data_IF_720519402059
#
_entry.id   IF_720519402059
#
_cell.length_a   1.000
_cell.length_b   1.000
_cell.length_c   1.000
_cell.angle_alpha   90.00
_cell.angle_beta   90.00
_cell.angle_gamma   90.00
#
_symmetry.space_group_name_H-M   'P 1'
#
loop_
_entity.id
_entity.type
_entity.pdbx_description
1 polymer ?
#
# COMPACT_ATOMS: atom_id res chain seq x y z
N UNK A 1 -7.57 -15.20 10.48
CA UNK A 1 -8.49 -14.79 9.06
C UNK A 1 -7.31 -13.92 8.50
N UNK A 2 -6.74 -14.39 7.54
CA UNK A 2 -6.23 -13.06 6.58
C UNK A 2 -7.09 -12.09 6.27
N UNK A 3 -6.20 -10.90 6.59
CA UNK A 3 -6.87 -9.64 6.34
C UNK A 3 -7.83 -9.36 5.31
N UNK A 4 -8.64 -9.41 4.82
CA UNK A 4 -9.56 -9.45 3.49
C UNK A 4 -8.91 -7.94 2.59
N UNK A 5 -8.65 -8.91 1.33
CA UNK A 5 -8.02 -8.17 0.62
C UNK A 5 -8.83 -6.54 0.29
N UNK A 6 -10.06 -6.24 0.56
CA UNK A 6 -10.46 -4.73 0.22
C UNK A 6 -9.74 -3.99 1.67
N UNK A 7 -9.68 -4.54 2.32
CA UNK A 7 -9.06 -4.05 3.85
C UNK A 7 -7.97 -3.24 3.52
N UNK A 8 -6.58 -4.42 2.90
CA UNK A 8 -5.53 -4.17 2.71
C UNK A 8 -5.56 -3.24 1.30
N UNK A 9 -6.34 -2.96 0.44
CA UNK A 9 -6.03 -1.61 -0.34
C UNK A 9 -6.78 -0.47 -0.02
N UNK A 10 -8.23 -0.54 0.97
CA UNK A 10 -8.21 0.93 1.31
C UNK A 10 -7.13 1.31 2.95
N UNK A 11 -5.99 0.20 3.50
CA UNK A 11 -5.10 0.85 4.07
C UNK A 11 -4.17 1.36 3.16
N UNK A 12 -3.80 0.96 1.75
CA UNK A 12 -3.29 1.67 1.17
C UNK A 12 -3.75 2.99 0.12
N UNK A 13 -5.02 2.93 0.41
CA UNK A 13 -5.43 4.49 -0.58
C UNK A 13 -5.17 5.31 0.80
N UNK A 14 -5.56 4.98 2.17
CA UNK A 14 -4.97 6.07 3.40
C UNK A 14 -3.81 6.26 3.58
N UNK A 15 -2.85 5.22 2.93
CA UNK A 15 -1.38 5.49 3.54
C UNK A 15 -0.82 7.03 3.44
N UNK A 16 -0.86 7.57 3.04
CA UNK A 16 -0.38 8.98 2.73
C UNK A 16 -1.16 10.29 4.33
N UNK A 17 -1.82 9.21 4.68
CA UNK A 17 -2.51 10.41 5.99
C UNK A 17 -2.46 9.63 7.81
N UNK A 18 -1.31 8.20 7.37
CA UNK A 18 -0.76 7.80 8.43
C UNK A 18 0.67 7.97 8.61
N UNK A 19 1.73 7.71 9.82
CA UNK A 19 3.01 8.25 9.57
C UNK A 19 3.04 6.84 9.09
N UNK A 20 5.16 6.93 8.73
CA UNK A 20 6.24 6.27 8.11
C UNK A 20 6.13 4.76 8.97
N UNK A 21 5.52 4.95 10.05
CA UNK A 21 5.52 3.55 10.50
C UNK A 21 4.43 2.76 10.33
N UNK A 22 3.11 2.94 10.69
CA UNK A 22 1.84 2.83 9.94
C UNK A 22 1.56 2.24 8.66
N UNK A 23 2.08 3.45 7.84
CA UNK A 23 2.61 2.89 6.08
C UNK A 23 3.38 2.05 5.98
N UNK A 24 4.14 1.47 6.76
CA UNK A 24 5.43 0.23 6.42
C UNK A 24 4.27 -0.87 6.54
N UNK A 25 3.97 -0.80 7.63
CA UNK A 25 3.09 -2.16 7.93
C UNK A 25 2.03 -2.45 7.10
N UNK A 26 1.02 -1.52 6.28
CA UNK A 26 0.53 -1.32 5.35
C UNK A 26 1.04 -2.24 3.90
N UNK A 27 2.31 -1.31 3.74
CA UNK A 27 2.98 -2.26 2.73
C UNK A 27 3.65 -3.56 2.96
N UNK A 28 3.78 -3.93 4.27
CA UNK A 28 3.85 -5.41 4.55
C UNK A 28 2.84 -6.20 4.21
N UNK A 29 1.48 -5.99 4.97
CA UNK A 29 0.53 -6.55 4.86
C UNK A 29 0.07 -6.60 3.22
N UNK A 30 0.10 -5.76 2.62
CA UNK A 30 -0.01 -5.94 0.80
C UNK A 30 1.14 -7.24 0.53
N UNK A 31 2.27 -7.31 0.70
CA UNK A 31 3.41 -7.97 -0.22
C UNK A 31 2.95 -9.39 0.66
N UNK A 32 2.72 -9.71 1.79
CA UNK A 32 1.84 -10.88 2.16
C UNK A 32 1.06 -11.25 1.73
N UNK A 33 0.43 -10.87 1.28
CA UNK A 33 -1.28 -11.21 -0.12
C UNK A 33 -0.70 -11.35 -1.48
N UNK A 34 0.21 -10.21 -1.68
CA UNK A 34 0.78 -10.91 -3.07
C UNK A 34 1.72 -11.94 -2.87
N UNK A 35 2.39 -12.17 -1.88
CA UNK A 35 3.27 -13.78 -1.70
C UNK A 35 2.22 -14.82 -1.06
N UNK A 36 1.28 -14.57 -0.90
CA UNK A 36 0.64 -15.50 -0.92
C UNK A 36 -0.44 -16.63 -2.08
N UNK A 37 -0.02 -17.48 -2.64
CA UNK A 37 -0.40 -18.24 -4.06
C UNK A 37 -1.92 -18.73 -3.72
N UNK A 38 -2.61 -18.74 -2.53
CA UNK A 38 -3.75 -19.39 -2.81
C UNK A 38 -4.78 -17.86 -3.08
N UNK A 39 -4.13 -16.95 -2.98
CA UNK A 39 -4.84 -15.84 -3.45
C UNK A 39 -5.27 -15.50 -4.61
N UNK A 40 -6.69 -15.15 -5.06
CA UNK A 40 -6.82 -15.14 -6.57
C UNK A 40 -5.86 -14.34 -7.34
N UNK A 41 -6.14 -14.42 -8.66
CA UNK A 41 -5.19 -13.70 -9.28
C UNK A 41 -5.10 -12.28 -9.98
N UNK A 42 -6.86 -12.01 -9.59
CA UNK A 42 -7.71 -10.68 -9.82
C UNK A 42 -7.24 -9.89 -8.43
N UNK A 43 -7.50 -10.70 -7.21
CA UNK A 43 -6.85 -10.03 -5.83
C UNK A 43 -5.64 -9.64 -5.84
N UNK A 44 -4.34 -10.01 -6.69
CA UNK A 44 -3.00 -10.30 -6.76
C UNK A 44 -3.17 -8.64 -7.21
N UNK A 45 -3.58 -8.64 -8.49
CA UNK A 45 -3.66 -7.64 -8.87
C UNK A 45 -4.13 -6.19 -8.40
N UNK A 46 -5.02 -6.27 -7.78
CA UNK A 46 -6.02 -5.20 -7.75
C UNK A 46 -5.04 -4.83 -6.07
N UNK A 47 -4.47 -5.67 -5.42
CA UNK A 47 -3.39 -5.09 -4.06
C UNK A 47 -1.96 -4.47 -4.70
N UNK A 48 -1.53 -5.30 -5.67
CA UNK A 48 -0.35 -4.73 -6.50
C UNK A 48 -0.51 -3.19 -7.31
N UNK A 49 -1.42 -3.12 -7.95
CA UNK A 49 -1.81 -1.51 -8.50
C UNK A 49 -2.31 -0.67 -7.58
N UNK A 50 -2.92 -1.30 -6.27
CA UNK A 50 -2.78 -0.52 -4.79
C UNK A 50 -1.78 0.13 -4.14
N UNK A 51 -0.68 -0.79 -4.37
CA UNK A 51 0.41 -0.96 -3.83
C UNK A 51 1.46 0.33 -4.28
N UNK A 52 1.43 0.05 -6.33
CA UNK A 52 2.15 0.67 -6.56
C UNK A 52 1.70 2.35 -6.56
N UNK A 53 0.34 2.13 -6.61
CA UNK A 53 -0.48 3.92 -6.76
C UNK A 53 -0.18 4.62 -5.06
N UNK A 54 0.02 3.47 -3.67
CA UNK A 54 0.48 4.12 -2.59
C UNK A 54 2.29 4.90 -2.87
N UNK A 55 3.00 3.84 -3.27
CA UNK A 55 4.21 4.52 -3.18
C UNK A 55 4.27 5.52 -4.27
N UNK A 56 3.38 5.73 -5.46
CA UNK A 56 3.73 6.77 -6.27
C UNK A 56 3.41 8.07 -5.14
N UNK A 57 2.07 8.08 -4.95
CA UNK A 57 1.78 8.97 -3.28
C UNK A 57 2.88 9.16 -2.46
N UNK A 58 3.39 8.70 -1.59
CA UNK A 58 4.06 8.54 -0.96
C UNK A 58 5.45 9.50 -1.14
N UNK A 59 6.21 8.80 -2.69
CA UNK A 59 7.12 9.79 -3.62
C UNK A 59 7.33 11.23 -3.94
N UNK A 60 5.82 11.35 -3.98
CA UNK A 60 5.33 12.62 -4.73
C UNK A 60 5.26 13.54 -3.46
N UNK A 61 4.42 13.38 -2.32
CA UNK A 61 4.42 13.73 -1.38
C UNK A 61 5.99 14.15 -0.71
N UNK A 62 6.63 13.00 -0.71
CA UNK A 62 8.32 13.24 -0.39
C UNK A 62 8.98 14.54 -1.08
N UNK A 63 8.80 14.35 -2.45
CA UNK A 63 9.12 15.67 -3.40
C UNK A 63 8.86 16.97 -3.15
N UNK A 64 7.74 16.96 -2.72
CA UNK A 64 7.25 18.26 -2.23
C UNK A 64 7.35 18.65 -0.86
N UNK A 65 8.16 18.19 0.03
CA UNK A 65 8.50 18.50 1.07
C UNK A 65 10.45 18.85 1.11
N UNK A 66 10.78 18.96 0.47
CA UNK A 66 12.33 19.46 -0.66
C UNK A 66 12.08 20.60 -0.79
N UNK A 67 11.24 20.75 -1.41
CA UNK A 67 10.90 22.45 -2.26
C UNK A 67 11.12 24.07 -1.58
N UNK A 68 11.76 23.35 -0.27
CA UNK A 68 11.74 25.18 0.22
C UNK A 68 13.36 25.22 0.66
N UNK A 69 13.65 26.15 -0.64
CA UNK A 69 14.80 26.60 -0.27
C UNK A 69 14.72 28.24 0.11
#
# INVERSE_FOLDING_TARGET
MPESVAKVCTNLETIDQVDLVTGAIYRQEAQEILATPTVALTDRTAVADSLVTANQLLSSKTVLKDDSY
#
